data_IF_886413015161
#
_entry.id   IF_886413015161
#
_cell.length_a   1.000
_cell.length_b   1.000
_cell.length_c   1.000
_cell.angle_alpha   90.00
_cell.angle_beta   90.00
_cell.angle_gamma   90.00
#
_symmetry.space_group_name_H-M   'P 1'
#
loop_
_entity.id
_entity.type
_entity.pdbx_description
1 polymer ?
#
# COMPACT_ATOMS: atom_id res chain seq x y z
N UNK A 1 2.33 -11.31 -16.74
CA UNK A 1 3.37 -10.33 -16.78
C UNK A 1 3.01 -9.99 -15.74
N UNK A 2 4.31 -9.17 -14.78
CA UNK A 2 4.49 -8.36 -13.36
C UNK A 2 3.88 -6.96 -13.36
N UNK A 3 2.76 -6.60 -12.49
CA UNK A 3 2.91 -5.26 -11.99
C UNK A 3 3.98 -4.58 -11.58
N UNK A 4 4.24 -3.23 -12.06
CA UNK A 4 5.29 -2.55 -12.32
C UNK A 4 4.68 -1.20 -11.41
N UNK A 5 5.86 -0.45 -10.55
CA UNK A 5 5.70 1.06 -10.51
C UNK A 5 6.16 2.23 -11.83
N UNK A 6 5.32 3.05 -11.75
CA UNK A 6 5.75 3.35 -13.19
C UNK A 6 5.91 5.40 -12.28
N UNK A 7 6.49 6.56 -13.12
CA UNK A 7 6.80 7.35 -12.98
C UNK A 7 5.79 8.25 -13.58
N UNK A 8 5.25 7.27 -14.58
CA UNK A 8 4.34 8.16 -15.28
C UNK A 8 3.30 7.34 -15.46
N UNK A 9 1.61 7.88 -16.45
CA UNK A 9 0.54 7.36 -15.93
C UNK A 9 0.33 6.29 -17.26
N UNK A 10 1.15 6.72 -18.37
CA UNK A 10 1.53 6.05 -19.40
C UNK A 10 1.95 5.09 -19.39
N UNK A 11 2.75 4.37 -17.93
CA UNK A 11 3.26 3.09 -17.72
C UNK A 11 4.65 3.00 -18.59
N UNK A 12 5.53 4.03 -19.04
CA UNK A 12 6.33 4.60 -20.15
C UNK A 12 7.92 4.52 -19.04
N UNK A 13 7.67 4.88 -18.17
CA UNK A 13 9.04 4.93 -17.27
C UNK A 13 8.78 4.06 -16.28
N UNK A 14 9.36 3.07 -16.07
CA UNK A 14 9.46 1.77 -14.76
C UNK A 14 10.29 2.63 -13.88
N UNK A 15 9.53 2.47 -12.28
CA UNK A 15 10.46 2.60 -11.73
C UNK A 15 11.72 1.53 -11.51
N UNK A 16 13.19 1.82 -11.20
CA UNK A 16 14.41 0.76 -11.76
C UNK A 16 15.29 1.06 -10.61
N UNK A 17 16.49 0.27 -10.74
CA UNK A 17 17.86 0.61 -10.18
C UNK A 17 18.24 2.02 -11.30
N UNK A 18 17.79 1.64 -12.50
CA UNK A 18 18.68 2.73 -13.26
C UNK A 18 17.94 3.87 -13.24
N UNK A 19 16.59 4.04 -13.00
CA UNK A 19 15.71 5.09 -12.85
C UNK A 19 15.06 5.03 -11.67
N UNK A 20 15.82 5.27 -10.25
CA UNK A 20 14.97 5.41 -9.15
C UNK A 20 14.19 6.47 -8.94
N UNK A 21 12.68 6.38 -7.79
CA UNK A 21 12.78 7.50 -7.05
C UNK A 21 13.02 7.47 -6.47
N UNK A 22 13.33 9.41 -6.35
CA UNK A 22 14.13 10.21 -5.87
C UNK A 22 13.45 11.51 -4.78
N UNK A 23 13.30 11.37 -3.83
CA UNK A 23 12.92 12.34 -3.11
C UNK A 23 14.00 13.17 -2.66
N UNK A 24 13.78 14.68 -3.06
CA UNK A 24 15.02 15.95 -2.85
C UNK A 24 13.73 16.28 -1.83
N UNK A 25 14.55 16.75 -0.73
CA UNK A 25 14.03 17.49 0.64
C UNK A 25 14.85 19.07 0.74
N UNK A 26 14.46 20.48 0.90
CA UNK A 26 14.98 21.44 1.09
C UNK A 26 15.29 21.74 2.60
N UNK A 27 14.48 20.92 2.93
CA UNK A 27 14.40 21.70 4.84
C UNK A 27 13.89 20.02 5.54
N UNK A 28 15.08 20.06 6.33
CA UNK A 28 14.43 18.91 7.30
C UNK A 28 12.77 18.94 8.61
N UNK A 29 12.41 17.82 8.36
CA UNK A 29 10.48 17.55 8.82
C UNK A 29 10.11 17.75 7.87
N UNK A 30 10.54 18.50 6.90
CA UNK A 30 9.62 18.81 5.30
C UNK A 30 8.82 17.50 5.10
N UNK A 31 7.99 17.25 4.70
CA UNK A 31 7.10 16.08 3.99
C UNK A 31 6.97 16.23 2.47
N UNK A 32 7.91 15.57 1.36
CA UNK A 32 7.34 15.78 0.07
C UNK A 32 6.63 14.25 -0.25
N UNK A 33 6.01 14.48 -1.23
CA UNK A 33 4.74 13.84 -1.90
C UNK A 33 4.94 13.80 -3.24
N UNK A 34 5.13 12.92 -3.61
CA UNK A 34 5.47 11.95 -5.16
C UNK A 34 4.06 11.09 -5.36
N UNK A 35 3.54 11.20 -6.94
CA UNK A 35 2.77 10.38 -7.21
C UNK A 35 3.69 9.33 -8.40
N UNK A 36 2.93 8.33 -7.64
CA UNK A 36 3.60 7.05 -8.33
C UNK A 36 2.27 5.98 -9.40
N UNK A 37 2.68 5.43 -9.97
CA UNK A 37 1.68 4.49 -11.11
C UNK A 37 2.23 3.01 -10.91
N UNK A 38 0.90 2.28 -10.44
CA UNK A 38 1.27 0.78 -10.83
C UNK A 38 0.55 0.50 -11.61
N UNK A 39 0.92 -0.50 -12.72
CA UNK A 39 0.62 -0.63 -13.76
C UNK A 39 1.42 -1.51 -14.85
N UNK A 40 1.02 -1.87 -15.94
CA UNK A 40 2.01 -3.04 -16.85
C UNK A 40 2.67 -2.64 -17.70
N UNK A 41 3.72 -2.88 -18.49
CA UNK A 41 4.35 -2.31 -19.41
C UNK A 41 3.79 -1.88 -20.57
N UNK A 42 2.27 -2.21 -21.01
CA UNK A 42 1.78 -1.60 -21.87
C UNK A 42 1.82 -2.33 -23.14
N UNK A 43 2.81 -3.81 -22.66
CA UNK A 43 3.23 -4.75 -23.89
C UNK A 43 1.71 -5.76 -24.37
N UNK A 44 0.65 -5.71 -23.73
CA UNK A 44 -0.46 -6.52 -24.01
C UNK A 44 -1.11 -4.95 -24.15
N UNK A 45 -1.32 -4.67 -25.31
CA UNK A 45 -2.19 -4.25 -26.05
C UNK A 45 -3.79 -4.89 -26.35
N UNK A 46 -4.84 -4.27 -24.96
CA UNK A 46 -5.88 -4.77 -24.98
C UNK A 46 -6.27 -5.90 -26.25
N UNK A 47 -6.67 -6.91 -25.30
CA UNK A 47 -7.47 -7.75 -25.88
C UNK A 47 -8.67 -7.13 -26.92
N UNK A 48 -8.65 -7.05 -28.22
CA UNK A 48 -9.36 -6.77 -28.49
C UNK A 48 -10.66 -7.16 -28.95
N UNK A 49 -12.02 -7.35 -28.70
CA UNK A 49 -13.15 -8.19 -28.72
C UNK A 49 -12.78 -9.21 -29.86
N UNK A 50 -12.19 -8.92 -30.61
CA UNK A 50 -11.76 -9.09 -31.70
C UNK A 50 -11.10 -10.15 -31.89
N UNK A 51 -10.27 -10.46 -31.01
CA UNK A 51 -9.02 -11.53 -30.76
C UNK A 51 -9.74 -12.58 -30.03
N UNK A 52 -10.55 -13.68 -30.36
CA UNK A 52 -10.97 -15.04 -30.10
C UNK A 52 -9.72 -15.82 -29.23
N UNK A 53 -10.22 -15.99 -27.77
CA UNK A 53 -8.60 -16.49 -27.21
C UNK A 53 -7.87 -15.82 -26.75
N UNK A 54 -7.50 -14.97 -26.37
CA UNK A 54 -7.20 -14.45 -25.47
C UNK A 54 -7.18 -14.23 -24.07
N UNK A 55 -6.73 -14.48 -23.36
CA UNK A 55 -6.99 -14.73 -22.00
C UNK A 55 -6.39 -13.50 -21.25
N UNK A 56 -7.47 -12.53 -20.17
CA UNK A 56 -7.50 -11.61 -19.80
C UNK A 56 -6.81 -12.17 -18.29
N UNK A 57 -6.00 -11.87 -17.56
CA UNK A 57 -5.47 -11.86 -16.30
C UNK A 57 -6.23 -10.56 -15.50
N UNK A 58 -6.45 -11.33 -14.14
CA UNK A 58 -7.15 -10.13 -13.40
C UNK A 58 -5.48 -10.37 -12.32
N UNK A 59 -5.55 -9.19 -11.43
CA UNK A 59 -4.55 -9.53 -10.38
C UNK A 59 -5.54 -8.92 -9.15
N UNK A 60 -5.58 -9.63 -8.27
CA UNK A 60 -6.48 -9.30 -6.93
C UNK A 60 -5.70 -9.52 -6.29
N UNK A 61 -6.21 -8.86 -4.63
CA UNK A 61 -5.52 -8.82 -3.33
C UNK A 61 -4.34 -7.94 -3.87
N UNK A 62 -4.04 -6.94 -4.38
CA UNK A 62 -3.35 -6.45 -4.63
C UNK A 62 -2.88 -5.56 -3.51
N UNK A 63 -1.52 -5.60 -3.31
CA UNK A 63 -0.68 -4.63 -2.20
C UNK A 63 0.03 -3.98 -2.93
N UNK A 64 0.25 -2.78 -1.96
CA UNK A 64 1.94 -1.93 -2.13
C UNK A 64 2.81 -2.17 -0.92
N UNK A 65 3.59 -2.50 -0.30
CA UNK A 65 4.24 -2.42 0.64
C UNK A 65 5.53 -1.73 0.93
N UNK A 66 6.24 -1.42 1.64
CA UNK A 66 7.88 -0.73 1.73
C UNK A 66 8.50 -2.07 2.19
N UNK A 67 9.74 -2.56 1.64
CA UNK A 67 10.42 -3.79 1.65
C UNK A 67 11.16 -3.06 2.71
N UNK A 68 11.41 -3.76 3.98
CA UNK A 68 12.66 -3.02 5.17
C UNK A 68 10.79 -2.59 6.19
N UNK A 69 10.12 -2.82 6.08
CA UNK A 69 9.51 -2.12 7.40
C UNK A 69 9.24 -3.56 8.77
N UNK A 70 9.71 -4.53 8.14
CA UNK A 70 9.91 -5.14 8.95
C UNK A 70 11.91 -5.65 9.25
N UNK A 71 11.43 -5.77 10.59
CA UNK A 71 13.30 -6.06 11.48
C UNK A 71 13.65 -7.00 11.80
N UNK A 72 14.38 -7.77 11.31
CA UNK A 72 15.06 -8.85 12.64
C UNK A 72 15.78 -8.85 13.17
N UNK A 73 15.86 -9.27 14.28
CA UNK A 73 16.99 -9.15 15.50
C UNK A 73 18.04 -10.50 14.93
N UNK A 74 19.11 -9.94 14.90
CA UNK A 74 20.40 -11.15 14.79
C UNK A 74 21.18 -11.30 16.11
N UNK A 75 21.03 -10.71 17.28
CA UNK A 75 21.19 -10.96 18.32
C UNK A 75 19.96 -10.63 19.71
N UNK A 76 20.07 -11.98 20.41
CA UNK A 76 19.17 -11.53 21.61
C UNK A 76 18.78 -10.03 22.04
N UNK A 77 17.49 -10.08 22.67
CA UNK A 77 17.36 -8.51 23.71
C UNK A 77 16.92 -9.30 25.29
N UNK A 78 17.41 -9.16 26.08
CA UNK A 78 17.24 -9.23 27.53
C UNK A 78 15.95 -8.17 27.59
N UNK A 79 14.92 -8.67 28.82
CA UNK A 79 14.30 -7.62 29.27
C UNK A 79 14.68 -6.68 30.54
N UNK A 80 15.75 -5.59 29.25
CA UNK A 80 16.68 -4.75 30.61
C UNK A 80 16.32 -3.28 29.91
N UNK A 81 16.01 -2.29 30.21
CA UNK A 81 16.23 -1.35 29.61
C UNK A 81 17.68 -0.79 29.22
N UNK A 82 18.49 -1.06 30.20
CA UNK A 82 19.84 -1.09 29.71
C UNK A 82 20.86 -1.49 28.51
N UNK A 83 19.42 -2.79 28.11
CA UNK A 83 19.86 -3.68 26.46
C UNK A 83 20.05 -2.70 25.39
N UNK A 84 20.32 -1.48 24.88
CA UNK A 84 19.73 -0.77 24.19
C UNK A 84 20.15 -0.48 22.64
N UNK A 85 20.82 -1.21 22.59
CA UNK A 85 21.64 -1.50 21.18
C UNK A 85 21.02 -2.74 20.55
N UNK A 86 20.52 -2.92 19.38
CA UNK A 86 20.11 -4.06 18.75
C UNK A 86 21.23 -4.02 17.61
N UNK A 87 21.31 -5.23 16.96
CA UNK A 87 21.94 -6.42 16.03
C UNK A 87 20.62 -6.41 15.11
N UNK A 88 20.86 -6.39 13.90
CA UNK A 88 19.66 -6.14 13.13
C UNK A 88 20.04 -6.73 11.67
N UNK A 89 19.10 -7.80 10.71
CA UNK A 89 19.72 -7.74 9.58
C UNK A 89 19.89 -6.40 8.95
N UNK A 90 19.42 -6.03 8.71
CA UNK A 90 19.44 -4.90 8.15
C UNK A 90 19.04 -3.45 8.50
N UNK A 91 19.36 -2.22 8.37
CA UNK A 91 19.09 -1.00 9.13
C UNK A 91 17.95 0.01 8.30
N UNK A 92 18.16 -0.61 6.54
CA UNK A 92 17.24 -0.42 6.07
C UNK A 92 15.76 0.57 6.24
N UNK A 93 15.32 1.75 5.74
CA UNK A 93 14.65 2.02 6.74
C UNK A 93 13.92 2.45 8.07
N UNK A 94 15.09 2.18 8.70
CA UNK A 94 14.96 2.96 9.73
C UNK A 94 16.29 4.09 10.12
N UNK A 95 15.39 4.92 10.39
CA UNK A 95 16.12 6.31 10.70
C UNK A 95 15.75 6.69 12.49
N UNK A 96 16.67 7.76 12.65
CA UNK A 96 16.07 8.55 14.10
C UNK A 96 14.54 8.85 14.30
N UNK A 97 13.50 8.41 15.50
CA UNK A 97 12.84 8.73 15.57
C UNK A 97 12.00 7.63 15.20
N UNK A 98 12.04 6.45 14.28
CA UNK A 98 11.20 5.74 14.24
C UNK A 98 11.09 4.76 15.26
N UNK A 99 9.52 4.10 15.37
CA UNK A 99 9.13 3.19 16.26
C UNK A 99 8.82 2.07 15.85
N UNK A 100 9.33 0.88 16.17
CA UNK A 100 9.40 -0.20 15.86
C UNK A 100 8.46 -1.07 17.30
N UNK A 101 8.10 -2.19 16.78
CA UNK A 101 7.36 -2.52 18.10
C UNK A 101 7.22 -4.44 18.11
N UNK A 102 7.56 -5.06 18.67
CA UNK A 102 7.77 -6.49 18.75
C UNK A 102 6.77 -6.67 19.85
N UNK A 103 5.36 -7.94 19.87
CA UNK A 103 4.68 -8.09 20.96
C UNK A 103 4.28 -7.13 21.75
N UNK A 104 4.53 -7.20 23.32
CA UNK A 104 3.75 -5.44 23.89
C UNK A 104 4.74 -4.23 24.00
N UNK A 105 5.99 -4.45 23.46
CA UNK A 105 6.86 -3.75 23.15
C UNK A 105 7.33 -2.66 22.10
N UNK A 106 7.57 -1.34 22.33
CA UNK A 106 7.90 -0.67 21.15
C UNK A 106 9.34 0.20 21.78
N UNK A 107 10.05 0.33 20.74
CA UNK A 107 11.36 1.24 20.64
C UNK A 107 11.48 1.47 19.75
N UNK A 108 12.09 3.10 20.33
CA UNK A 108 12.22 4.10 19.50
C UNK A 108 13.73 4.15 18.82
N UNK A 109 14.09 4.66 17.93
CA UNK A 109 15.29 4.50 17.30
C UNK A 109 16.08 5.21 17.55
N UNK A 110 17.10 5.83 18.21
CA UNK A 110 17.73 7.33 18.57
C UNK A 110 18.80 7.20 18.06
N UNK A 111 19.84 6.04 17.25
CA UNK A 111 20.99 6.12 16.52
C UNK A 111 20.83 4.98 15.65
N UNK A 112 21.70 5.27 14.44
CA UNK A 112 21.60 4.54 13.53
C UNK A 112 23.27 4.40 13.40
N UNK A 113 23.75 3.27 13.67
CA UNK A 113 25.23 3.26 14.41
C UNK A 113 25.85 2.77 12.81
N UNK A 114 25.38 1.28 12.00
CA UNK A 114 25.65 1.38 11.24
C UNK A 114 24.50 0.53 10.53
N UNK A 115 25.11 -0.07 9.21
CA UNK A 115 23.88 -0.98 8.28
C UNK A 115 23.39 -2.42 9.12
N UNK A 116 23.79 -2.23 10.27
CA UNK A 116 23.04 -3.57 11.06
C UNK A 116 22.96 -3.17 12.79
N UNK A 117 23.56 -2.13 12.68
CA UNK A 117 23.26 -1.78 14.38
C UNK A 117 22.81 -0.67 14.72
N UNK A 118 21.94 -0.30 15.42
CA UNK A 118 20.47 0.69 15.78
C UNK A 118 20.79 0.87 17.62
N UNK A 119 20.83 1.89 17.89
CA UNK A 119 20.42 2.29 19.12
C UNK A 119 18.56 3.15 19.60
N UNK A 120 18.43 2.33 20.47
CA UNK A 120 16.83 2.46 20.50
C UNK A 120 16.66 3.02 22.24
N UNK A 121 15.47 4.16 22.61
CA UNK A 121 15.11 3.63 23.69
C UNK A 121 13.80 2.83 23.49
N UNK A 122 14.24 1.70 25.31
CA UNK A 122 13.16 0.45 25.01
C UNK A 122 12.21 1.41 26.08
N UNK A 123 11.19 0.40 25.63
CA UNK A 123 9.42 0.44 26.19
C UNK A 123 8.93 2.27 25.93
N UNK A 124 9.24 2.31 25.31
CA UNK A 124 8.88 4.21 24.46
C UNK A 124 7.37 4.37 24.71
N UNK A 125 6.89 5.44 25.37
CA UNK A 125 5.97 5.23 25.63
C UNK A 125 5.21 7.22 25.83
N UNK A 126 6.20 8.09 25.53
CA UNK A 126 6.29 9.37 25.13
C UNK A 126 5.11 9.92 24.18
N UNK A 127 4.85 9.17 22.92
CA UNK A 127 3.52 9.35 22.48
C UNK A 127 2.27 9.39 22.44
N UNK A 128 2.02 9.09 24.02
CA UNK A 128 0.81 8.36 24.56
C UNK A 128 0.97 6.98 24.14
N UNK A 129 1.36 6.30 23.37
CA UNK A 129 1.35 4.77 23.13
C UNK A 129 1.59 3.90 24.47
N UNK A 130 1.29 2.15 24.38
CA UNK A 130 1.57 1.55 25.71
C UNK A 130 2.40 0.79 25.08
N UNK A 131 3.67 0.51 26.42
CA UNK A 131 4.40 -0.26 25.86
C UNK A 131 5.14 -1.16 27.05
N UNK A 132 5.36 -2.45 27.23
CA UNK A 132 6.04 -3.63 28.47
C UNK A 132 7.38 -4.10 27.36
N UNK A 133 8.09 -3.31 28.40
CA UNK A 133 9.82 -4.15 28.19
C UNK A 133 10.04 -6.45 28.09
N UNK A 134 10.34 -6.34 27.22
CA UNK A 134 10.19 -7.74 26.91
C UNK A 134 11.37 -8.50 26.08
N UNK A 135 11.79 -9.70 26.55
CA UNK A 135 12.75 -10.39 26.10
C UNK A 135 12.66 -10.98 24.64
N UNK A 136 13.44 -10.75 23.60
CA UNK A 136 13.09 -11.17 22.52
C UNK A 136 14.72 -12.00 21.53
N UNK A 137 13.72 -12.75 21.26
CA UNK A 137 14.89 -14.15 20.70
C UNK A 137 15.54 -13.60 19.22
N UNK A 138 16.70 -14.54 18.89
CA UNK A 138 17.26 -14.45 17.81
C UNK A 138 15.99 -14.92 16.37
N UNK A 139 15.57 -13.63 15.82
CA UNK A 139 14.64 -13.86 14.63
C UNK A 139 13.83 -13.25 15.36
N UNK A 140 13.42 -12.52 16.03
CA UNK A 140 12.49 -11.79 16.46
C UNK A 140 11.88 -10.59 15.69
N UNK A 141 10.83 -10.69 14.30
CA UNK A 141 10.87 -9.70 13.90
C UNK A 141 9.93 -8.40 14.46
N UNK A 142 10.60 -7.54 14.05
CA UNK A 142 9.80 -5.97 14.91
C UNK A 142 9.07 -5.18 13.50
N UNK A 143 8.45 -4.98 13.33
CA UNK A 143 7.13 -3.81 12.53
C UNK A 143 7.35 -2.47 12.98
N UNK A 144 8.03 -1.85 12.29
CA UNK A 144 8.11 -0.40 12.19
C UNK A 144 6.51 0.15 12.31
N UNK A 145 6.43 0.73 13.14
CA UNK A 145 5.23 1.60 13.22
C UNK A 145 4.67 2.68 12.55
N UNK A 146 6.28 3.41 12.75
CA UNK A 146 6.00 4.82 12.19
C UNK A 146 7.63 4.83 11.26
N UNK A 147 7.55 5.33 10.02
CA UNK A 147 8.83 5.60 9.02
C UNK A 147 8.78 6.78 8.60
N UNK A 148 10.08 6.94 7.91
CA UNK A 148 10.08 8.23 7.05
C UNK A 148 9.17 8.47 6.06
N UNK A 149 8.67 7.02 5.44
CA UNK A 149 8.04 6.72 4.36
C UNK A 149 6.37 6.48 4.42
N UNK A 150 5.86 7.04 4.10
CA UNK A 150 4.22 6.78 3.72
C UNK A 150 3.47 6.51 2.60
N UNK A 151 2.55 5.81 1.99
CA UNK A 151 1.28 5.49 1.38
C UNK A 151 0.51 5.70 1.58
N UNK A 152 -0.41 6.74 0.41
CA UNK A 152 -1.78 6.20 0.20
C UNK A 152 -2.25 6.20 -0.80
N UNK A 153 -3.20 5.55 -0.88
CA UNK A 153 -3.91 5.60 -2.16
C UNK A 153 -4.93 7.30 -2.35
N UNK A 154 -5.13 7.31 -3.82
CA UNK A 154 -6.37 8.91 -3.97
C UNK A 154 -6.95 8.78 -3.08
N UNK A 155 -7.60 10.22 -3.16
CA UNK A 155 -9.11 10.05 -2.22
C UNK A 155 -9.86 9.99 -2.88
N UNK A 156 -10.93 8.74 -1.86
CA UNK A 156 -12.41 8.90 -3.04
C UNK A 156 -12.93 9.79 -3.44
N UNK A 157 -13.08 11.41 -2.96
CA UNK A 157 -13.68 12.09 -3.62
C UNK A 157 -12.76 13.04 -4.61
N UNK A 158 -11.53 12.33 -5.01
CA UNK A 158 -10.78 13.22 -6.20
C UNK A 158 -10.73 12.36 -7.03
N UNK A 159 -11.25 12.83 -8.29
CA UNK A 159 -11.61 12.08 -9.52
C UNK A 159 -10.52 12.26 -10.24
N UNK A 160 -9.66 13.99 -10.50
CA UNK A 160 -8.25 13.97 -10.78
C UNK A 160 -6.67 13.54 -10.23
N UNK A 161 -7.15 12.31 -9.46
CA UNK A 161 -5.62 11.90 -8.79
C UNK A 161 -4.64 12.76 -8.02
N UNK A 162 -5.09 14.21 -7.86
CA UNK A 162 -4.60 15.00 -7.28
C UNK A 162 -4.15 15.15 -5.50
N UNK A 163 -5.30 14.27 -4.94
CA UNK A 163 -5.33 14.43 -3.52
C UNK A 163 -4.93 13.22 -2.87
N UNK A 164 -3.91 13.19 -1.67
CA UNK A 164 -4.19 11.58 -1.14
C UNK A 164 -5.26 11.66 -0.74
N UNK A 165 -5.13 10.58 -0.29
CA UNK A 165 -6.02 9.63 1.08
C UNK A 165 -5.65 9.73 2.31
N UNK A 166 -5.96 8.90 3.37
CA UNK A 166 -5.03 9.02 4.21
C UNK A 166 -3.90 7.68 4.21
N UNK A 167 -2.94 8.35 4.28
CA UNK A 167 -1.22 7.39 5.04
C UNK A 167 -1.91 6.50 5.56
N UNK A 168 -1.40 5.18 5.34
CA UNK A 168 -0.95 4.07 5.90
C UNK A 168 0.02 4.25 6.47
N UNK A 169 0.00 3.45 7.33
CA UNK A 169 1.41 3.30 8.44
C UNK A 169 2.23 2.13 7.51
N UNK A 170 3.67 2.28 7.78
CA UNK A 170 4.79 1.72 6.53
C UNK A 170 4.88 0.44 6.99
N UNK A 171 4.04 -0.36 8.15
CA UNK A 171 4.15 -1.70 8.44
C UNK A 171 2.95 -2.47 7.89
N UNK A 172 1.92 -1.40 7.54
CA UNK A 172 0.79 -1.96 6.93
C UNK A 172 0.53 -1.64 5.54
N UNK A 173 0.27 -2.41 4.28
CA UNK A 173 0.61 -2.61 3.03
C UNK A 173 -1.04 -1.91 2.98
N UNK A 174 -0.42 -1.14 1.54
CA UNK A 174 -2.05 -0.67 1.38
C UNK A 174 -2.61 -2.31 0.63
N UNK A 175 -3.78 -1.99 1.85
CA UNK A 175 -4.37 -3.47 1.58
C UNK A 175 -6.02 -3.28 0.66
N UNK A 176 -6.41 -4.16 -0.07
CA UNK A 176 -8.04 -4.31 -0.87
C UNK A 176 -8.18 -3.32 -1.75
N UNK A 177 -6.42 -3.06 -2.30
CA UNK A 177 -6.85 -2.27 -3.80
C UNK A 177 -6.59 -1.33 -4.03
N UNK A 178 -6.57 -0.62 -5.41
CA UNK A 178 -5.91 0.51 -6.02
C UNK A 178 -7.19 1.78 -6.39
N UNK A 179 -7.27 2.93 -5.91
CA UNK A 179 -8.13 3.63 -6.56
C UNK A 179 -9.55 3.77 -5.77
N UNK A 180 -10.14 4.00 -4.77
CA UNK A 180 -10.86 4.08 -4.03
C UNK A 180 -12.08 4.76 -4.51
N UNK A 181 -13.15 4.99 -4.48
CA UNK A 181 -13.99 5.56 -4.92
C UNK A 181 -15.14 5.51 -3.82
N UNK A 182 -16.58 6.14 -4.07
CA UNK A 182 -18.12 6.30 -3.02
C UNK A 182 -18.86 5.23 -3.48
N UNK A 183 -19.34 4.51 -2.35
CA UNK A 183 -20.62 4.38 -3.38
C UNK A 183 -21.84 5.23 -2.72
N UNK A 184 -22.08 5.59 -3.72
CA UNK A 184 -23.54 7.09 -3.58
C UNK A 184 -24.92 6.91 -2.73
N UNK A 185 -25.43 5.34 -3.02
CA UNK A 185 -26.77 4.45 -2.30
C UNK A 185 -26.21 3.55 -1.68
N UNK A 186 -27.30 3.87 -0.44
CA UNK A 186 -27.02 2.25 0.36
C UNK A 186 -27.35 1.03 -0.69
N UNK A 187 -26.85 -0.46 -0.21
CA UNK A 187 -27.90 -1.10 -1.29
C UNK A 187 -28.04 -2.12 0.33
N UNK A 188 -28.55 -3.00 -0.23
CA UNK A 188 -28.98 -3.90 0.39
C UNK A 188 -28.21 -5.65 -0.06
N UNK A 189 -28.78 -6.31 0.92
CA UNK A 189 -27.96 -8.24 0.28
C UNK A 189 -28.34 -8.82 -0.32
N UNK A 190 -29.51 -8.32 -1.08
CA UNK A 190 -30.41 -9.36 -2.11
C UNK A 190 -29.45 -9.70 -3.09
N UNK A 191 -29.61 -10.71 -3.82
CA UNK A 191 -29.36 -11.08 -4.94
C UNK A 191 -29.39 -10.55 -6.47
N UNK A 192 -30.70 -9.62 -6.40
CA UNK A 192 -31.25 -8.45 -7.41
C UNK A 192 -30.74 -7.57 -7.48
N UNK A 193 -30.04 -7.45 -6.51
CA UNK A 193 -29.71 -5.74 -6.27
C UNK A 193 -28.07 -6.25 -7.36
N UNK A 194 -28.00 -5.72 -8.26
CA UNK A 194 -26.96 -6.04 -9.33
C UNK A 194 -26.34 -4.69 -9.80
N UNK A 195 -27.08 -3.57 -9.46
CA UNK A 195 -26.95 -1.97 -10.09
C UNK A 195 -26.29 -1.20 -8.95
N UNK A 196 -25.24 -0.91 -8.66
CA UNK A 196 -24.58 0.32 -7.87
C UNK A 196 -24.28 1.43 -8.50
N UNK A 197 -24.34 2.48 -7.82
CA UNK A 197 -23.59 3.77 -7.95
C UNK A 197 -22.41 4.14 -7.26
N UNK A 198 -21.77 4.49 -7.87
CA UNK A 198 -20.25 5.02 -7.22
C UNK A 198 -20.06 6.87 -7.75
N UNK A 199 -19.13 7.42 -7.02
CA UNK A 199 -19.01 8.94 -7.33
C UNK A 199 -17.96 9.05 -8.80
N UNK A 200 -16.96 7.76 -9.05
CA UNK A 200 -16.24 8.18 -10.04
C UNK A 200 -16.25 6.57 -10.99
N UNK A 201 -17.48 6.67 -11.73
CA UNK A 201 -17.38 5.02 -12.73
C UNK A 201 -16.79 5.25 -13.50
N UNK A 202 -15.31 5.69 -13.56
CA UNK A 202 -14.41 6.42 -15.13
C UNK A 202 -13.08 5.18 -14.60
N UNK A 203 -13.32 5.28 -13.28
CA UNK A 203 -12.18 4.25 -12.64
C UNK A 203 -12.43 2.55 -12.59
N UNK A 204 -13.42 2.26 -13.38
CA UNK A 204 -13.95 0.96 -13.28
C UNK A 204 -13.94 0.49 -14.52
N UNK A 205 -13.37 -0.52 -15.13
CA UNK A 205 -14.22 -0.97 -16.53
C UNK A 205 -14.98 -2.41 -16.69
N UNK A 206 -16.04 -3.15 -17.76
CA UNK A 206 -15.79 -5.06 -17.70
C UNK A 206 -15.01 -5.76 -16.97
N UNK A 207 -15.27 -6.42 -16.11
CA UNK A 207 -14.40 -7.46 -15.44
C UNK A 207 -13.83 -7.04 -14.35
N UNK A 208 -13.36 -5.49 -14.23
CA UNK A 208 -13.00 -4.87 -12.53
C UNK A 208 -13.65 -6.06 -11.42
N UNK A 209 -12.76 -6.37 -10.79
CA UNK A 209 -13.13 -6.80 -9.08
C UNK A 209 -13.17 -5.67 -8.42
N UNK A 210 -14.22 -5.35 -7.65
CA UNK A 210 -14.52 -4.61 -6.74
C UNK A 210 -14.65 -4.93 -5.40
N UNK A 211 -13.96 -4.44 -4.23
CA UNK A 211 -14.51 -4.73 -2.51
C UNK A 211 -15.38 -3.48 -1.75
N UNK A 212 -16.43 -3.32 -1.86
CA UNK A 212 -16.70 -3.24 -0.17
C UNK A 212 -17.04 -4.00 0.67
N UNK A 213 -16.29 -3.30 2.03
CA UNK A 213 -16.17 -3.83 3.32
C UNK A 213 -15.46 -5.23 3.07
N UNK A 214 -16.40 -6.47 3.12
CA UNK A 214 -15.88 -8.02 2.99
C UNK A 214 -16.24 -8.67 1.92
N UNK A 215 -17.11 -7.96 1.46
CA UNK A 215 -17.88 -8.41 -0.02
C UNK A 215 -16.75 -8.09 -1.51
N UNK A 216 -16.81 -9.29 -2.57
CA UNK A 216 -15.92 -8.82 -3.59
C UNK A 216 -16.92 -8.53 -4.65
N UNK A 217 -17.26 -7.99 -5.08
CA UNK A 217 -18.11 -8.09 -6.82
C UNK A 217 -17.73 -8.01 -7.78
N UNK A 218 -18.01 -8.80 -9.16
CA UNK A 218 -17.58 -8.43 -10.65
C UNK A 218 -17.82 -7.17 -10.93
N UNK A 219 -17.27 -6.60 -11.31
CA UNK A 219 -18.48 -5.18 -12.64
C UNK A 219 -18.51 -6.45 -13.99
N UNK A 220 -19.59 -6.29 -14.40
CA UNK A 220 -19.81 -6.86 -15.93
C UNK A 220 -20.57 -5.42 -16.94
N UNK A 221 -20.60 -4.43 -16.25
CA UNK A 221 -20.88 -3.52 -17.22
C UNK A 221 -20.45 -2.18 -16.53
N UNK A 222 -19.89 -0.64 -17.16
CA UNK A 222 -20.24 0.33 -16.18
C UNK A 222 -20.96 1.40 -17.85
N UNK A 223 -21.59 1.99 -16.85
CA UNK A 223 -22.24 3.73 -17.63
C UNK A 223 -22.31 4.17 -16.66
N UNK A 224 -21.21 5.53 -17.26
CA UNK A 224 -21.05 6.54 -16.13
C UNK A 224 -21.01 6.15 -15.01
N UNK A 225 -21.48 6.42 -13.93
CA UNK A 225 -21.78 6.40 -12.81
C UNK A 225 -22.08 5.06 -12.52
N UNK A 226 -22.90 4.44 -12.63
CA UNK A 226 -23.49 3.33 -12.65
C UNK A 226 -22.56 1.88 -12.83
N UNK A 227 -22.44 0.94 -12.09
CA UNK A 227 -22.27 -0.18 -12.48
C UNK A 227 -22.89 -1.26 -12.45
N UNK A 228 -22.97 -2.72 -13.33
CA UNK A 228 -23.38 -3.34 -13.24
C UNK A 228 -23.16 -4.33 -12.59
N UNK A 229 -23.06 -5.32 -11.28
CA UNK A 229 -21.85 -6.53 -10.89
C UNK A 229 -22.71 -7.49 -10.22
N UNK A 230 -21.78 -8.53 -10.82
CA UNK A 230 -22.38 -10.15 -9.95
C UNK A 230 -21.60 -9.90 -8.63
N UNK A 231 -22.93 -10.34 -7.33
CA UNK A 231 -22.61 -10.19 -6.20
C UNK A 231 -21.64 -11.42 -5.54
N UNK A 232 -21.15 -11.14 -4.25
CA UNK A 232 -20.88 -12.32 -3.59
C UNK A 232 -19.97 -13.22 -4.75
N UNK A 233 -18.89 -12.65 -5.57
CA UNK A 233 -17.84 -12.50 -6.15
C UNK A 233 -17.02 -13.83 -5.51
N UNK A 234 -16.36 -14.53 -5.80
CA UNK A 234 -14.87 -15.42 -5.36
C UNK A 234 -15.51 -15.75 -3.41
N UNK A 235 -16.53 -16.38 -3.48
CA UNK A 235 -17.20 -16.92 -2.57
C UNK A 235 -17.24 -16.40 -1.49
N UNK A 236 -17.26 -14.88 -1.63
CA UNK A 236 -17.93 -13.91 -0.79
C UNK A 236 -19.26 -13.47 -0.16
N UNK A 237 -19.57 -13.59 0.83
CA UNK A 237 -20.66 -13.01 1.30
C UNK A 237 -21.61 -11.90 1.07
N UNK A 238 -22.79 -11.86 0.57
CA UNK A 238 -23.40 -10.44 0.09
C UNK A 238 -24.24 -9.97 1.48
N UNK A 239 -24.02 -8.68 1.85
CA UNK A 239 -24.03 -7.95 2.26
C UNK A 239 -24.93 -6.44 1.85
N UNK A 240 -25.21 -5.78 3.32
CA UNK A 240 -25.59 -4.69 2.64
C UNK A 240 -24.42 -3.38 3.09
N UNK A 241 -24.51 -2.74 2.05
CA UNK A 241 -23.66 -1.61 2.46
C UNK A 241 -24.28 -0.03 2.59
N UNK A 242 -23.85 0.93 3.37
CA UNK A 242 -24.27 1.80 3.37
C UNK A 242 -23.51 2.71 2.61
N UNK A 243 -24.73 3.52 2.09
CA UNK A 243 -23.98 5.09 0.91
C UNK A 243 -22.39 5.56 2.18
N UNK A 244 -21.45 6.26 1.17
CA UNK A 244 -20.42 6.42 1.31
C UNK A 244 -19.57 5.58 1.76
N UNK A 245 -19.68 4.29 2.09
CA UNK A 245 -19.16 2.79 2.07
C UNK A 245 -17.96 3.00 0.66
N UNK A 246 -16.58 3.10 1.29
CA UNK A 246 -15.54 3.18 0.28
C UNK A 246 -15.82 1.66 -0.60
N UNK A 247 -15.40 1.71 -1.73
CA UNK A 247 -15.57 0.96 -2.97
C UNK A 247 -13.93 1.20 -3.29
N UNK A 248 -13.51 -0.24 -3.25
CA UNK A 248 -11.65 -0.43 -3.47
C UNK A 248 -11.79 -1.12 -5.36
N UNK A 249 -11.02 -0.48 -5.77
CA UNK A 249 -10.87 -1.73 -6.89
C UNK A 249 -10.08 -2.82 -6.67
N UNK A 250 -10.70 -4.10 -6.32
CA UNK A 250 -9.68 -5.35 -5.72
C UNK A 250 -8.98 -6.18 -6.66
N UNK A 251 -9.09 -5.53 -8.37
CA UNK A 251 -8.34 -6.15 -9.01
C UNK A 251 -8.10 -5.66 -10.37
N UNK A 252 -7.17 -5.30 -11.23
CA UNK A 252 -6.99 -4.57 -12.18
C UNK A 252 -6.68 -5.78 -13.71
N UNK A 253 -7.33 -5.59 -14.24
CA UNK A 253 -7.70 -6.46 -15.23
C UNK A 253 -6.63 -6.01 -16.35
N UNK A 254 -5.90 -7.04 -16.76
CA UNK A 254 -4.25 -6.70 -18.17
C UNK A 254 -5.05 -6.69 -19.21
N UNK A 255 -6.17 -5.98 -19.63
CA UNK A 255 -6.91 -5.54 -20.96
C UNK A 255 -5.88 -4.24 -21.51
N UNK A 256 -5.87 -3.31 -20.61
CA UNK A 256 -5.10 -1.95 -21.41
C UNK A 256 -4.55 -1.30 -20.12
N UNK A 257 -3.52 -0.67 -20.52
CA UNK A 257 -2.34 -0.06 -19.72
C UNK A 257 -3.24 0.68 -18.91
N UNK A 258 -4.01 0.20 -17.78
CA UNK A 258 -4.76 1.15 -16.99
C UNK A 258 -3.40 1.21 -15.53
N UNK A 259 -3.14 2.48 -15.44
CA UNK A 259 -2.49 3.11 -14.49
C UNK A 259 -3.38 3.20 -13.28
N UNK A 260 -3.40 2.71 -11.93
CA UNK A 260 -3.08 3.27 -10.94
C UNK A 260 -2.57 4.24 -9.61
N UNK A 261 -2.84 5.11 -9.39
CA UNK A 261 -1.70 5.86 -8.83
C UNK A 261 -1.39 5.91 -7.23
N UNK A 262 -0.91 6.47 -6.84
CA UNK A 262 -0.20 5.78 -5.55
C UNK A 262 0.56 6.96 -5.14
N UNK A 263 0.44 7.26 -3.59
CA UNK A 263 1.03 8.62 -3.50
C UNK A 263 2.56 8.32 -2.29
N UNK A 264 3.55 8.57 -2.71
CA UNK A 264 4.48 7.98 -1.92
C UNK A 264 5.10 9.67 -0.56
N UNK A 265 4.62 9.33 0.42
CA UNK A 265 5.23 10.69 1.05
C UNK A 265 6.44 10.57 1.74
N UNK A 266 7.22 10.81 2.08
CA UNK A 266 8.62 10.94 2.52
C UNK A 266 8.75 12.24 3.36
N UNK A 267 8.55 12.01 4.96
CA UNK A 267 8.79 12.87 5.95
C UNK A 267 10.33 12.55 6.89
N UNK A 268 11.75 13.14 6.06
CA UNK A 268 12.53 12.95 7.42
C UNK A 268 12.09 13.84 8.99
N UNK A 269 13.08 13.55 9.53
CA UNK A 269 12.91 13.44 10.70
C UNK A 269 13.11 15.44 10.60
N UNK A 270 13.00 15.76 11.93
CA UNK A 270 13.16 17.66 11.97
C UNK A 270 14.80 17.34 12.32
N UNK A 271 15.23 16.30 13.06
CA UNK A 271 17.17 16.12 13.24
C UNK A 271 16.95 15.36 12.23
N UNK A 272 18.02 15.76 11.13
CA UNK A 272 18.45 14.53 10.29
C UNK A 272 20.62 15.45 10.60
N UNK A 273 21.01 14.09 10.99
CA UNK A 273 22.52 14.70 10.74
C UNK A 273 22.66 14.73 9.33
N UNK A 274 23.69 15.63 9.06
CA UNK A 274 23.89 15.38 7.57
C UNK A 274 24.26 14.63 6.98
N UNK A 275 23.95 14.10 5.45
CA UNK A 275 23.91 13.49 4.63
C UNK A 275 23.76 11.57 4.86
N UNK A 276 22.23 11.23 5.30
CA UNK A 276 21.61 9.71 5.00
C UNK A 276 21.23 9.54 3.71
N UNK A 277 21.97 9.10 2.76
CA UNK A 277 21.53 8.60 1.46
C UNK A 277 20.66 6.93 2.40
N UNK A 278 19.61 7.12 1.76
CA UNK A 278 18.84 5.58 2.30
C UNK A 278 18.16 5.30 0.92
N UNK A 279 18.75 3.65 0.33
CA UNK A 279 16.97 3.27 -0.66
C UNK A 279 16.65 2.48 0.12
N UNK A 280 14.96 2.61 -0.38
CA UNK A 280 13.91 2.03 -0.13
C UNK A 280 12.77 1.34 -1.21
N UNK A 281 12.88 -0.06 -1.09
CA UNK A 281 12.41 -0.19 -2.16
C UNK A 281 10.68 -0.54 -1.78
N UNK A 282 9.98 -0.39 -2.60
CA UNK A 282 8.16 -0.48 -2.63
C UNK A 282 8.20 -2.00 -3.58
N UNK A 283 7.62 -2.63 -2.79
CA UNK A 283 7.20 -4.24 -3.50
C UNK A 283 5.44 -3.60 -3.67
N UNK A 284 5.08 -4.57 -5.03
CA UNK A 284 4.10 -4.70 -5.55
C UNK A 284 3.76 -6.25 -4.85
N UNK A 285 2.73 -6.77 -4.50
CA UNK A 285 2.28 -8.29 -4.53
C UNK A 285 0.55 -8.68 -5.03
N UNK A 286 0.49 -9.17 -5.52
CA UNK A 286 -0.73 -9.86 -6.57
C UNK A 286 -0.70 -11.23 -6.49
N UNK A 287 -2.34 -11.37 -6.11
CA UNK A 287 -2.88 -12.91 -6.91
C UNK A 287 -2.88 -12.49 -8.02
N UNK A 288 -3.09 -13.50 -9.37
CA UNK A 288 -3.16 -13.63 -10.66
C UNK A 288 -3.96 -14.40 -10.85
N UNK A 289 -5.09 -14.49 -11.60
CA UNK A 289 -6.93 -15.14 -11.96
C UNK A 289 -6.19 -15.28 -13.01
N UNK A 290 -6.56 -15.82 -14.00
CA UNK A 290 -6.82 -15.98 -15.57
C UNK A 290 -8.14 -16.16 -15.37
N UNK A 291 -9.08 -15.34 -16.61
CA UNK A 291 -10.38 -15.38 -16.93
C UNK A 291 -10.35 -16.37 -18.12
N UNK A 292 -11.31 -17.50 -17.27
CA UNK A 292 -11.74 -18.67 -18.54
C UNK A 292 -13.14 -17.78 -19.00
#
# INVERSE_FOLDING_TARGET
MALNLYHDAECQRPVSDADPFISKHTNAGEAVVTKLYIGNDGKRKGVSSDVAGEIALIYTNLKVQLEGVQIQLEIALSPSTGDNTLTVESTNGLNIGVIMKSGLERLRVEEVVSNKVVRVTRNYTADGGTSTIQAHTIGTLMNCETTMVSLALPSPNDTSYTTPGAYANASEPLVNGVDPSLLQNQIDAQASTTLIRTNNGAKYSANSLIKIDNEVMKVTNVNGNELTVIRGYNGTVRAAHLAQAIIYCNGLVDILPTSHPIFVRVQPPAQLPTQVSKSIKLVIVSDEEMQS
#
